data_IF_086893960606
#
_entry.id   IF_086893960606
#
_cell.length_a   1.000
_cell.length_b   1.000
_cell.length_c   1.000
_cell.angle_alpha   90.00
_cell.angle_beta   90.00
_cell.angle_gamma   90.00
#
_symmetry.space_group_name_H-M   'P 1'
#
loop_
_entity.id
_entity.type
_entity.pdbx_description
1 polymer ?
#
# COMPACT_ATOMS: atom_id res chain seq x y z
N UNK A 1 -14.96 11.66 -8.87
CA UNK A 1 -13.50 11.76 -9.20
C UNK A 1 -12.70 13.03 -8.59
N UNK A 2 -13.49 14.51 -8.46
CA UNK A 2 -12.97 15.37 -7.52
C UNK A 2 -12.50 15.22 -6.26
N UNK A 3 -13.16 14.16 -5.61
CA UNK A 3 -13.08 13.91 -3.88
C UNK A 3 -12.05 13.27 -3.53
N UNK A 4 -11.33 12.70 -4.43
CA UNK A 4 -10.00 12.02 -4.05
C UNK A 4 -8.67 12.75 -4.23
N UNK A 5 -8.94 13.55 -5.20
CA UNK A 5 -7.95 14.50 -5.26
C UNK A 5 -7.51 15.51 -4.16
N UNK A 6 -8.76 16.19 -3.41
CA UNK A 6 -9.06 16.52 -2.90
C UNK A 6 -7.71 16.64 -1.28
N UNK A 7 -8.63 15.47 -1.36
CA UNK A 7 -8.53 14.22 0.02
C UNK A 7 -6.90 14.26 -0.36
N UNK A 8 -6.42 13.81 -1.28
CA UNK A 8 -4.98 13.94 -1.49
C UNK A 8 -4.13 15.25 -1.01
N UNK A 9 -4.67 16.22 -1.50
CA UNK A 9 -3.64 17.72 -1.39
C UNK A 9 -3.99 17.85 0.12
N UNK A 10 -5.18 17.33 0.64
CA UNK A 10 -5.21 17.82 2.07
C UNK A 10 -3.98 17.05 2.91
N UNK A 11 -4.44 16.03 2.63
CA UNK A 11 -3.30 15.03 3.99
C UNK A 11 -2.13 15.26 3.38
N UNK A 12 -1.91 15.46 2.28
CA UNK A 12 -0.07 15.24 1.28
C UNK A 12 0.54 15.80 2.10
N UNK A 13 0.47 16.65 3.61
CA UNK A 13 1.64 16.92 4.62
C UNK A 13 1.88 15.54 5.47
N UNK A 14 0.89 15.37 5.36
CA UNK A 14 0.69 13.77 6.73
C UNK A 14 1.42 12.59 5.80
N UNK A 15 1.65 12.44 4.20
CA UNK A 15 1.99 11.60 3.51
C UNK A 15 3.17 11.60 3.44
N UNK A 16 3.84 13.32 2.98
CA UNK A 16 4.71 13.63 3.45
C UNK A 16 5.52 13.30 4.69
N UNK A 17 5.72 13.54 5.75
CA UNK A 17 6.13 13.12 7.01
C UNK A 17 6.53 11.57 7.08
N UNK A 18 4.92 10.95 6.82
CA UNK A 18 5.41 9.65 6.55
C UNK A 18 6.14 8.64 5.81
N UNK A 19 5.98 9.17 4.46
CA UNK A 19 6.76 8.78 3.29
C UNK A 19 8.43 9.14 3.83
N UNK A 20 8.71 10.38 4.30
CA UNK A 20 10.62 10.73 4.98
C UNK A 20 10.62 9.67 5.84
N UNK A 21 9.81 9.75 7.31
CA UNK A 21 10.00 8.75 8.09
C UNK A 21 10.44 7.11 7.86
N UNK A 22 9.28 6.59 6.62
CA UNK A 22 10.00 5.25 6.33
C UNK A 22 11.15 5.48 5.69
N UNK A 23 11.46 6.45 5.13
CA UNK A 23 12.55 6.31 3.86
C UNK A 23 14.03 6.83 5.09
N UNK A 24 14.14 7.45 5.72
CA UNK A 24 14.65 7.35 7.19
C UNK A 24 15.12 6.09 7.69
N UNK A 25 14.05 5.25 7.67
CA UNK A 25 14.17 3.60 7.73
C UNK A 25 14.63 2.70 6.59
N UNK A 26 15.18 3.29 5.72
CA UNK A 26 16.13 2.69 4.76
C UNK A 26 14.71 2.86 3.47
N UNK A 27 13.20 2.54 3.48
CA UNK A 27 12.63 2.53 2.47
C UNK A 27 12.07 3.31 1.73
N UNK A 28 12.12 3.19 0.24
CA UNK A 28 11.67 3.83 -0.94
C UNK A 28 10.13 3.75 -1.07
N UNK A 29 9.62 4.89 -0.19
CA UNK A 29 8.35 4.78 -0.18
C UNK A 29 8.07 6.18 -1.09
N UNK A 30 6.53 6.24 -1.88
CA UNK A 30 6.27 7.28 -2.51
C UNK A 30 5.09 7.74 -1.42
N UNK A 31 4.51 8.98 -1.75
CA UNK A 31 3.59 9.78 -0.79
C UNK A 31 2.23 8.79 -1.77
N UNK A 32 2.46 8.56 -3.42
CA UNK A 32 1.72 8.23 -4.25
C UNK A 32 1.53 6.85 -3.68
N UNK A 33 2.08 5.71 -3.63
CA UNK A 33 1.93 4.59 -3.11
C UNK A 33 1.51 4.55 -2.04
N UNK A 34 2.03 5.66 -0.78
CA UNK A 34 1.29 5.48 0.49
C UNK A 34 -0.46 5.77 0.29
N UNK A 35 -0.56 6.48 -0.34
CA UNK A 35 -2.07 7.05 -0.59
C UNK A 35 -3.12 5.77 -1.15
N UNK A 36 -2.77 5.42 -2.26
CA UNK A 36 -3.04 4.31 -3.18
C UNK A 36 -3.02 3.11 -2.13
N UNK A 37 -2.57 2.80 -1.81
CA UNK A 37 -2.48 1.51 -0.58
C UNK A 37 -3.32 2.10 0.79
N UNK A 38 -3.22 3.03 0.90
CA UNK A 38 -4.93 3.41 2.14
C UNK A 38 -5.98 3.27 1.36
N UNK A 39 -5.81 3.91 0.42
CA UNK A 39 -7.59 3.78 -0.44
C UNK A 39 -8.01 2.57 -1.05
N UNK A 40 -6.93 1.55 -1.15
CA UNK A 40 -7.78 0.47 -1.54
C UNK A 40 -7.15 -0.54 -0.82
N UNK A 41 -6.86 -0.60 0.52
CA UNK A 41 -6.43 -1.28 1.61
C UNK A 41 -7.57 -0.69 3.10
N UNK A 42 -6.80 0.49 3.90
CA UNK A 42 -7.51 1.02 4.58
C UNK A 42 -9.22 1.66 4.68
N UNK A 43 -9.51 2.31 3.72
CA UNK A 43 -9.98 3.21 3.04
C UNK A 43 -11.42 2.21 2.24
N UNK A 44 -10.98 1.15 1.91
CA UNK A 44 -11.83 0.32 1.02
C UNK A 44 -13.20 0.46 1.04
N UNK A 45 -13.56 0.39 2.59
CA UNK A 45 -14.94 0.36 2.95
C UNK A 45 -15.46 1.13 3.29
N UNK A 46 -14.78 2.51 3.16
CA UNK A 46 -15.26 4.20 3.87
C UNK A 46 -15.55 4.94 2.90
N UNK A 47 -16.92 4.98 3.16
CA UNK A 47 -17.26 6.63 1.41
C UNK A 47 -16.17 7.89 2.22
N UNK A 48 -15.38 8.39 0.90
CA UNK A 48 -14.50 9.37 1.44
C UNK A 48 -14.91 10.38 2.22
N UNK A 49 -16.54 10.89 2.16
CA UNK A 49 -16.99 11.96 2.41
C UNK A 49 -17.59 11.49 4.37
N UNK A 50 -17.52 10.42 4.83
CA UNK A 50 -17.71 10.02 5.81
C UNK A 50 -16.20 9.81 6.53
N UNK A 51 -15.23 9.78 5.67
CA UNK A 51 -13.68 9.80 6.76
C UNK A 51 -13.56 10.76 7.48
N UNK A 52 -13.39 10.77 9.10
CA UNK A 52 -13.13 11.97 9.65
C UNK A 52 -11.81 12.25 9.53
N UNK A 53 -11.11 13.03 9.23
CA UNK A 53 -9.45 13.65 8.92
C UNK A 53 -8.58 13.34 9.90
N UNK A 54 -8.82 13.14 10.96
CA UNK A 54 -7.89 12.35 12.45
C UNK A 54 -7.82 11.30 11.81
N UNK A 55 -9.20 10.55 11.62
CA UNK A 55 -8.52 8.91 11.29
C UNK A 55 -8.15 8.61 10.26
N UNK A 56 -7.83 9.28 8.87
CA UNK A 56 -7.05 9.35 7.89
C UNK A 56 -5.77 9.62 8.11
N UNK A 57 -5.49 10.65 8.93
CA UNK A 57 -4.27 10.87 9.32
C UNK A 57 -3.75 9.39 9.97
N UNK A 58 -4.47 9.25 11.17
CA UNK A 58 -3.84 7.94 12.03
C UNK A 58 -3.90 6.75 11.19
N UNK A 59 -4.62 6.95 10.36
CA UNK A 59 -4.48 5.64 9.23
C UNK A 59 -2.86 5.53 8.18
N UNK A 60 -2.90 6.55 7.69
CA UNK A 60 -1.91 7.39 7.34
C UNK A 60 -0.33 6.90 8.28
N UNK A 61 -0.23 7.32 9.11
CA UNK A 61 1.08 6.55 10.60
C UNK A 61 1.40 5.20 10.73
N UNK A 62 0.03 4.29 10.21
CA UNK A 62 -0.57 2.91 10.91
C UNK A 62 0.13 2.37 9.76
N UNK A 63 0.46 2.99 8.66
CA UNK A 63 0.75 2.05 7.44
C UNK A 63 2.46 1.91 7.66
N UNK A 64 3.10 0.33 7.72
CA UNK A 64 4.07 0.19 7.65
C UNK A 64 4.97 -0.24 6.17
N UNK A 65 6.04 0.01 6.47
CA UNK A 65 6.82 -0.56 4.96
C UNK A 65 6.40 -2.30 4.57
N UNK A 66 6.08 -3.00 5.41
CA UNK A 66 6.00 -4.49 5.05
C UNK A 66 4.03 -4.39 4.52
N UNK A 67 3.17 -3.53 4.92
CA UNK A 67 2.22 -3.45 4.28
C UNK A 67 1.84 -3.16 2.89
N UNK A 68 3.04 -2.07 2.24
CA UNK A 68 3.38 -1.55 0.99
C UNK A 68 3.93 -2.47 0.26
N UNK A 69 4.39 -3.70 0.87
CA UNK A 69 5.04 -4.51 -0.41
C UNK A 69 3.99 -5.52 -0.78
N UNK A 70 4.31 -5.61 -2.02
CA UNK A 70 3.60 -6.80 -2.99
C UNK A 70 3.37 -7.71 -1.99
N UNK A 71 2.01 -8.56 -2.24
CA UNK A 71 1.55 -9.67 -1.15
C UNK A 71 2.58 -11.44 -2.27
N UNK A 72 4.12 -11.17 -2.22
CA UNK A 72 4.69 -12.28 -2.76
C UNK A 72 3.74 -13.51 -2.01
N UNK A 73 2.57 -14.24 -2.49
CA UNK A 73 2.48 -15.67 -2.12
C UNK A 73 3.58 -16.19 -2.70
N UNK A 74 4.09 -16.21 -3.39
CA UNK A 74 4.82 -17.27 -3.99
C UNK A 74 6.60 -17.05 -3.81
N UNK A 75 6.76 -16.50 -2.58
CA UNK A 75 8.55 -15.93 -2.17
C UNK A 75 8.86 -17.04 -1.60
N UNK A 76 8.43 -18.16 -1.54
CA UNK A 76 8.95 -19.45 -1.01
C UNK A 76 8.91 -20.43 -2.58
N UNK A 77 8.12 -20.18 -3.25
CA UNK A 77 7.80 -21.17 -4.62
C UNK A 77 8.79 -21.07 -5.39
N UNK A 78 9.96 -21.93 -5.27
CA UNK A 78 11.30 -22.32 -6.25
C UNK A 78 11.06 -22.14 -7.74
N UNK A 79 11.75 -21.50 -8.67
CA UNK A 79 11.19 -21.50 -9.97
C UNK A 79 11.32 -22.68 -10.66
N UNK A 80 12.22 -23.94 -9.94
CA UNK A 80 12.06 -25.19 -10.37
C UNK A 80 10.74 -26.08 -9.63
N UNK A 81 10.11 -25.84 -8.81
CA UNK A 81 8.89 -25.85 -8.63
C UNK A 81 8.11 -25.74 -9.58
N UNK A 82 7.88 -24.43 -9.89
CA UNK A 82 7.09 -23.69 -11.05
C UNK A 82 7.31 -24.81 -12.26
N UNK A 83 8.18 -24.96 -12.66
CA UNK A 83 8.51 -25.91 -13.87
C UNK A 83 8.03 -26.98 -13.66
N UNK A 84 8.45 -27.82 -12.80
CA UNK A 84 7.85 -29.23 -12.43
C UNK A 84 5.59 -28.94 -12.33
N UNK A 85 5.78 -28.08 -11.86
CA UNK A 85 4.52 -27.98 -11.90
C UNK A 85 3.25 -27.56 -13.21
N UNK A 86 4.31 -27.25 -14.08
CA UNK A 86 3.91 -26.43 -15.64
C UNK A 86 4.14 -27.83 -16.75
N UNK A 87 5.13 -28.50 -16.78
CA UNK A 87 5.99 -29.47 -17.71
C UNK A 87 5.88 -30.92 -17.27
N UNK A 88 4.82 -31.59 -15.97
CA UNK A 88 5.48 -32.67 -15.19
C UNK A 88 3.82 -33.03 -15.89
N UNK A 89 3.37 -32.85 -16.85
CA UNK A 89 2.21 -33.43 -17.02
C UNK A 89 1.87 -34.62 -18.36
N UNK A 90 2.78 -34.69 -18.54
CA UNK A 90 2.87 -36.11 -19.73
C UNK A 90 4.07 -37.04 -19.17
N UNK A 91 3.69 -38.19 -18.53
CA UNK A 91 3.66 -39.29 -18.92
C UNK A 91 2.71 -40.72 -18.01
#
# INVERSE_FOLDING_TARGET
MYLKQQLYYHVFPALQARAADLQTMGHKVTTAQLFEYCVESRWRNHPFDQLQMHQVVASIFATTAEDLQPVTIFSDVNEEEIRTLLYDDKT
#
